data_IF_462616937025
#
_entry.id   IF_462616937025
#
_cell.length_a   1.000
_cell.length_b   1.000
_cell.length_c   1.000
_cell.angle_alpha   90.00
_cell.angle_beta   90.00
_cell.angle_gamma   90.00
#
_symmetry.space_group_name_H-M   'P 1'
#
loop_
_entity.id
_entity.type
_entity.pdbx_description
1 polymer ?
#
# COMPACT_ATOMS: atom_id res chain seq x y z
N UNK A 1 -7.48 33.26 -17.07
CA UNK A 1 -6.96 32.05 -17.16
C UNK A 1 -7.77 31.04 -17.48
N UNK A 2 -8.26 30.36 -18.59
CA UNK A 2 -9.13 29.15 -18.79
C UNK A 2 -8.41 28.15 -19.52
N UNK A 3 -8.29 26.98 -17.88
CA UNK A 3 -7.61 25.46 -18.52
C UNK A 3 -8.57 25.15 -19.16
N UNK A 4 -8.20 24.84 -20.28
CA UNK A 4 -8.88 23.87 -20.66
C UNK A 4 -8.81 22.30 -20.77
N UNK A 5 -9.21 21.79 -20.21
CA UNK A 5 -8.90 20.56 -19.80
C UNK A 5 -9.57 19.63 -21.26
N UNK A 6 -8.39 19.82 -21.85
CA UNK A 6 -7.88 19.04 -23.50
C UNK A 6 -8.52 17.41 -22.99
N UNK A 7 -9.37 16.76 -23.90
CA UNK A 7 -10.47 14.92 -23.76
C UNK A 7 -8.69 14.05 -24.44
N UNK A 8 -7.38 14.34 -23.08
CA UNK A 8 -6.42 13.66 -23.97
C UNK A 8 -6.96 11.96 -23.86
N UNK A 9 -6.72 11.62 -25.21
CA UNK A 9 -6.80 10.24 -25.30
C UNK A 9 -6.24 9.41 -24.19
N UNK A 10 -6.31 8.53 -23.67
CA UNK A 10 -5.64 8.21 -22.15
C UNK A 10 -4.92 7.22 -23.19
N UNK A 11 -3.37 6.89 -23.25
CA UNK A 11 -2.34 6.31 -23.56
C UNK A 11 -2.34 4.77 -22.79
N UNK A 12 -1.46 4.06 -23.25
CA UNK A 12 -0.69 2.58 -22.00
C UNK A 12 -0.37 3.49 -21.40
N UNK A 13 0.41 3.78 -21.26
CA UNK A 13 1.23 4.98 -19.88
C UNK A 13 -0.09 5.34 -18.82
N UNK A 14 -1.10 6.24 -19.03
CA UNK A 14 -2.28 6.83 -18.50
C UNK A 14 -2.78 5.35 -17.51
N UNK A 15 -2.48 4.48 -17.69
CA UNK A 15 -3.13 3.13 -17.10
C UNK A 15 -2.33 2.67 -16.03
N UNK A 16 -1.01 3.17 -15.66
CA UNK A 16 0.04 2.52 -15.13
C UNK A 16 0.18 2.58 -13.82
N UNK A 17 0.67 1.58 -13.07
CA UNK A 17 0.72 1.70 -11.72
C UNK A 17 1.91 2.04 -11.28
N UNK A 18 2.62 2.96 -10.64
CA UNK A 18 4.17 3.32 -10.17
C UNK A 18 4.47 2.27 -8.65
N UNK A 19 5.14 1.42 -8.65
CA UNK A 19 5.56 0.64 -7.56
C UNK A 19 7.00 0.89 -7.19
N UNK A 20 6.88 1.70 -5.70
CA UNK A 20 8.31 2.36 -5.03
C UNK A 20 8.84 1.46 -4.44
N UNK A 21 9.79 1.50 -4.90
CA UNK A 21 10.71 0.23 -4.26
C UNK A 21 11.50 0.97 -2.86
N UNK A 22 11.27 0.42 -1.58
CA UNK A 22 11.61 1.19 -0.54
C UNK A 22 13.15 0.68 0.32
N UNK A 23 13.26 -0.84 -0.55
CA UNK A 23 14.12 -1.93 -0.62
C UNK A 23 13.75 -3.32 0.06
N UNK A 24 12.33 -3.40 0.02
CA UNK A 24 11.72 -4.57 0.03
C UNK A 24 12.56 -6.16 -0.72
N UNK A 25 12.80 -6.76 0.22
CA UNK A 25 13.40 -8.25 -0.26
C UNK A 25 12.26 -9.04 -1.11
N UNK A 26 10.90 -8.28 -0.90
CA UNK A 26 9.40 -8.82 -1.86
C UNK A 26 9.39 -7.53 -2.74
N UNK A 27 9.92 -6.96 -3.03
CA UNK A 27 9.32 -6.04 -4.31
C UNK A 27 8.80 -6.56 -5.62
N UNK A 28 10.05 -7.86 -6.28
CA UNK A 28 9.94 -8.56 -7.23
C UNK A 28 9.01 -9.10 -7.54
N UNK A 29 7.84 -10.05 -6.05
CA UNK A 29 6.77 -10.58 -6.18
C UNK A 29 5.48 -9.61 -6.36
N UNK A 30 5.89 -8.26 -5.66
CA UNK A 30 4.47 -7.03 -5.96
C UNK A 30 5.05 -7.44 -7.59
N UNK A 31 5.94 -7.01 -8.31
CA UNK A 31 5.84 -7.07 -9.84
C UNK A 31 5.34 -8.01 -10.64
N UNK A 32 5.53 -9.50 -9.99
CA UNK A 32 5.11 -10.90 -10.28
C UNK A 32 3.36 -10.74 -10.41
N UNK A 33 2.85 -9.93 -9.54
CA UNK A 33 1.65 -10.07 -9.09
C UNK A 33 0.96 -9.31 -10.22
N UNK A 34 1.93 -8.12 -10.66
CA UNK A 34 1.43 -6.39 -11.88
C UNK A 34 1.32 -7.82 -13.20
N UNK A 35 2.53 -8.31 -13.22
CA UNK A 35 2.59 -8.87 -14.77
C UNK A 35 1.65 -9.83 -15.21
N UNK A 36 1.34 -11.11 -13.81
CA UNK A 36 0.34 -12.18 -13.63
C UNK A 36 -0.88 -11.50 -14.36
N UNK A 37 -1.06 -10.29 -13.90
CA UNK A 37 -2.95 -9.44 -13.99
C UNK A 37 -2.76 -8.44 -14.83
N UNK A 38 -1.67 -8.89 -16.34
CA UNK A 38 -1.29 -8.19 -17.30
C UNK A 38 -1.28 -6.27 -16.62
N UNK A 39 -1.40 -5.88 -15.67
CA UNK A 39 -0.84 -4.79 -15.25
C UNK A 39 0.12 -4.08 -16.06
N UNK A 40 0.11 -2.70 -16.61
CA UNK A 40 1.15 -2.31 -17.11
C UNK A 40 1.97 -1.11 -15.72
N UNK A 41 2.74 -0.96 -15.27
CA UNK A 41 3.61 -0.88 -14.46
C UNK A 41 4.64 -0.14 -14.28
N UNK A 42 5.44 0.36 -13.39
CA UNK A 42 6.83 1.21 -13.43
C UNK A 42 7.15 0.42 -11.89
N UNK A 43 8.62 0.44 -12.42
CA UNK A 43 9.01 0.03 -10.26
C UNK A 43 10.00 1.27 -10.27
N UNK A 44 10.11 2.11 -9.45
CA UNK A 44 11.07 3.15 -9.30
C UNK A 44 11.59 3.21 -7.83
N UNK A 45 13.14 3.26 -7.55
CA UNK A 45 13.64 3.42 -6.01
C UNK A 45 12.85 4.83 -5.53
N UNK A 46 12.86 5.02 -4.43
CA UNK A 46 11.94 5.97 -3.45
C UNK A 46 12.89 7.30 -3.86
N UNK A 47 14.16 7.14 -4.52
CA UNK A 47 15.10 7.98 -4.45
C UNK A 47 14.88 8.56 -5.83
N UNK A 48 14.49 7.90 -6.67
CA UNK A 48 14.70 8.37 -8.62
C UNK A 48 13.58 9.69 -8.34
N UNK A 49 13.79 10.26 -9.98
CA UNK A 49 12.89 11.38 -9.89
C UNK A 49 11.83 10.36 -10.59
N UNK A 50 10.22 10.67 -10.50
CA UNK A 50 9.43 10.08 -11.14
C UNK A 50 8.13 11.73 -10.69
N UNK A 51 7.19 11.72 -11.72
CA UNK A 51 6.05 12.54 -11.56
C UNK A 51 4.57 11.48 -11.42
N UNK A 52 4.10 11.92 -10.34
CA UNK A 52 2.89 10.74 -10.06
C UNK A 52 1.67 11.14 -10.85
N UNK A 53 1.96 12.15 -11.23
CA UNK A 53 0.49 12.89 -12.41
C UNK A 53 1.03 11.36 -13.68
N UNK A 54 2.04 11.05 -13.91
CA UNK A 54 1.82 10.01 -14.33
C UNK A 54 1.55 8.54 -14.80
N UNK A 55 1.06 8.55 -13.12
CA UNK A 55 0.35 7.05 -12.23
C UNK A 55 -1.22 7.25 -11.92
N UNK A 56 -1.97 6.14 -12.18
CA UNK A 56 -3.15 6.29 -11.75
C UNK A 56 -3.53 5.57 -10.32
N UNK A 57 -2.12 4.80 -9.75
CA UNK A 57 -2.25 3.78 -8.79
C UNK A 57 -0.86 4.30 -8.35
N UNK A 58 -0.56 4.09 -7.19
CA UNK A 58 0.72 3.90 -6.83
C UNK A 58 0.53 3.00 -5.63
N UNK A 59 1.76 1.74 -5.33
CA UNK A 59 2.11 0.84 -4.49
C UNK A 59 3.49 0.92 -3.67
N UNK A 60 3.28 1.04 -1.97
CA UNK A 60 4.73 1.49 -1.63
C UNK A 60 4.95 -0.06 -1.01
N UNK A 61 6.17 -0.29 -1.67
CA UNK A 61 6.71 -1.52 -0.98
C UNK A 61 7.03 -1.59 0.64
N UNK A 62 7.17 -2.75 1.19
CA UNK A 62 7.81 -2.63 2.35
C UNK A 62 9.49 -2.06 2.50
N UNK A 63 10.10 -2.41 3.18
CA UNK A 63 11.63 -1.93 3.58
C UNK A 63 12.46 -3.07 4.57
N UNK A 64 13.72 -3.22 4.23
CA UNK A 64 14.26 -3.59 5.39
C UNK A 64 15.28 -3.17 6.43
N UNK A 65 15.64 -1.45 5.75
CA UNK A 65 16.24 -0.54 6.68
C UNK A 65 15.83 0.82 6.75
N UNK A 66 15.92 1.04 7.67
CA UNK A 66 15.38 2.16 8.60
C UNK A 66 15.99 3.58 8.19
N UNK A 67 15.60 4.46 7.15
CA UNK A 67 16.39 5.63 6.63
C UNK A 67 15.66 6.51 7.14
N UNK A 68 16.36 7.79 7.63
CA UNK A 68 15.44 9.00 7.47
C UNK A 68 14.82 9.68 6.25
N UNK A 69 15.63 9.34 5.51
CA UNK A 69 15.13 9.96 3.88
C UNK A 69 14.23 9.17 3.40
N UNK A 70 14.52 7.76 3.55
CA UNK A 70 13.23 7.09 2.77
C UNK A 70 11.45 7.36 3.28
N UNK A 71 11.45 7.40 5.01
CA UNK A 71 10.25 8.12 5.35
C UNK A 71 9.83 9.86 5.20
N UNK A 72 11.39 10.12 4.80
CA UNK A 72 10.59 11.88 4.45
C UNK A 72 10.11 11.61 2.84
N UNK A 73 10.42 11.12 1.82
CA UNK A 73 10.22 11.11 0.51
C UNK A 73 8.76 10.30 0.46
N UNK A 74 8.56 9.08 1.39
CA UNK A 74 7.54 8.15 1.36
C UNK A 74 6.15 8.88 1.58
N UNK A 75 6.08 10.03 2.95
CA UNK A 75 5.42 11.11 3.72
C UNK A 75 4.84 12.04 2.33
N UNK A 76 6.18 12.41 1.29
CA UNK A 76 5.68 13.50 0.40
C UNK A 76 4.82 12.67 -0.56
N UNK A 77 5.19 11.49 -1.04
CA UNK A 77 4.37 10.68 -2.06
C UNK A 77 3.21 10.77 -1.05
N UNK A 78 2.76 10.17 -0.40
CA UNK A 78 1.70 9.84 0.55
C UNK A 78 0.43 11.01 0.26
N UNK A 79 0.98 12.11 0.82
CA UNK A 79 0.73 13.36 0.75
C UNK A 79 0.16 13.96 -0.33
N UNK A 80 1.05 13.79 -1.60
CA UNK A 80 0.90 13.93 -3.18
C UNK A 80 -0.39 13.15 -3.81
N UNK A 81 -0.25 12.01 -2.98
CA UNK A 81 -1.39 10.85 -3.60
C UNK A 81 -2.48 11.39 -2.56
N UNK A 82 -2.49 11.55 -1.65
CA UNK A 82 -3.95 12.18 -0.86
C UNK A 82 -4.47 13.25 -1.64
N UNK A 83 -3.83 14.31 -1.89
CA UNK A 83 -4.03 15.47 -2.24
C UNK A 83 -5.02 15.43 -3.88
N UNK A 84 -4.43 14.77 -4.75
CA UNK A 84 -4.68 14.91 -5.75
C UNK A 84 -5.29 13.13 -5.80
N UNK A 85 -6.19 12.78 -4.85
CA UNK A 85 -6.98 11.58 -4.96
C UNK A 85 -6.16 10.32 -5.84
N UNK A 86 -5.29 9.93 -6.08
CA UNK A 86 -4.50 8.92 -6.79
C UNK A 86 -4.29 7.88 -5.65
N UNK A 87 -5.12 6.77 -5.69
CA UNK A 87 -5.25 5.94 -4.81
C UNK A 87 -3.67 5.38 -4.74
N UNK A 88 -3.85 4.92 -3.19
CA UNK A 88 -2.39 4.13 -2.57
C UNK A 88 -2.90 3.23 -1.80
N UNK A 89 -1.87 1.90 -2.24
CA UNK A 89 -1.68 0.96 -1.35
C UNK A 89 -0.28 0.70 -0.60
N UNK A 90 -0.12 0.87 0.62
CA UNK A 90 1.25 0.48 1.27
C UNK A 90 1.46 -0.56 2.42
N UNK A 91 2.21 -1.51 1.71
CA UNK A 91 2.61 -2.40 1.71
C UNK A 91 3.45 -2.75 2.82
N UNK A 92 3.33 -3.70 4.87
CA UNK A 92 3.86 -3.65 5.21
C UNK A 92 4.69 -1.99 6.07
N UNK A 93 6.04 -1.46 5.42
CA UNK A 93 6.05 -0.21 5.59
C UNK A 93 5.61 0.64 5.35
N UNK A 94 5.26 0.67 4.12
CA UNK A 94 3.89 1.34 3.32
C UNK A 94 2.85 1.38 3.98
N UNK A 95 2.47 0.89 5.05
CA UNK A 95 1.33 1.00 5.93
C UNK A 95 1.76 1.95 7.10
N UNK A 96 2.40 1.49 7.69
CA UNK A 96 3.31 2.04 8.69
C UNK A 96 3.61 3.42 8.73
N UNK A 97 4.22 3.60 7.46
CA UNK A 97 4.53 5.35 6.90
C UNK A 97 3.28 5.98 6.45
N UNK A 98 1.84 5.44 6.25
CA UNK A 98 1.09 6.32 5.86
C UNK A 98 0.27 6.78 7.36
N UNK A 99 0.30 5.68 8.48
CA UNK A 99 0.03 5.89 9.61
C UNK A 99 1.14 7.32 10.41
N UNK A 100 1.88 6.83 10.39
CA UNK A 100 2.30 8.02 10.82
C UNK A 100 2.66 9.14 10.17
N UNK A 101 2.53 9.45 8.58
CA UNK A 101 2.35 10.26 7.72
C UNK A 101 0.71 11.72 7.89
N UNK A 102 0.10 11.01 8.89
CA UNK A 102 -1.30 11.59 9.44
C UNK A 102 -1.39 11.29 10.61
N UNK A 103 -0.23 11.33 11.40
CA UNK A 103 -0.36 11.17 12.77
C UNK A 103 -0.82 10.35 13.56
N UNK A 104 -0.57 9.04 13.34
CA UNK A 104 -0.70 7.82 13.89
C UNK A 104 0.54 7.28 14.72
N UNK A 105 0.79 6.55 14.83
CA UNK A 105 2.15 5.88 15.88
C UNK A 105 2.09 4.33 15.49
N UNK A 106 3.48 4.22 15.71
CA UNK A 106 4.09 2.56 15.11
C UNK A 106 5.06 2.13 16.58
N UNK A 107 4.91 0.72 16.84
CA UNK A 107 5.69 0.50 18.15
C UNK A 107 6.27 -0.71 17.59
N UNK A 108 7.39 -1.30 18.33
CA UNK A 108 8.10 -2.75 18.07
C UNK A 108 7.53 -3.40 18.78
N UNK A 109 7.30 -5.12 18.11
CA UNK A 109 6.31 -6.00 17.94
C UNK A 109 7.57 -7.29 18.41
N UNK A 110 8.64 -7.01 18.11
CA UNK A 110 9.22 -8.19 18.09
C UNK A 110 9.11 -8.35 16.44
N UNK A 111 10.05 -9.88 16.30
CA UNK A 111 9.88 -10.67 14.85
C UNK A 111 8.36 -11.11 14.87
N UNK A 112 7.55 -11.07 13.39
CA UNK A 112 6.55 -11.60 13.20
C UNK A 112 6.83 -12.14 11.41
N UNK A 113 6.80 -13.49 11.53
CA UNK A 113 7.82 -13.77 10.27
C UNK A 113 6.56 -15.58 9.87
N UNK A 114 6.01 -15.56 8.96
CA UNK A 114 5.19 -16.75 8.18
C UNK A 114 3.93 -16.15 8.12
N UNK A 115 3.24 -17.60 7.96
CA UNK A 115 2.13 -17.53 7.50
C UNK A 115 1.03 -17.42 8.75
N UNK A 116 0.03 -16.40 9.01
CA UNK A 116 -0.53 -15.79 10.04
C UNK A 116 -1.87 -15.67 9.47
N UNK A 117 -2.93 -16.44 10.49
CA UNK A 117 -4.56 -16.21 9.95
C UNK A 117 -5.24 -14.21 10.54
N UNK A 118 -6.14 -13.44 9.80
CA UNK A 118 -6.15 -12.59 9.61
C UNK A 118 -7.92 -12.70 10.07
N UNK A 119 -8.06 -11.81 10.64
CA UNK A 119 -10.26 -11.63 10.45
C UNK A 119 -10.51 -10.51 10.01
N UNK A 120 -11.18 -10.29 8.92
CA UNK A 120 -12.00 -9.27 8.66
C UNK A 120 -12.93 -9.08 9.06
N UNK A 121 -13.13 -7.43 9.87
CA UNK A 121 -14.26 -7.20 11.05
C UNK A 121 -14.30 -6.09 10.32
N UNK A 122 -14.54 -5.81 8.84
CA UNK A 122 -15.51 -4.84 8.39
C UNK A 122 -15.03 -5.29 7.04
N UNK A 123 -16.47 -4.84 6.58
CA UNK A 123 -16.46 -4.44 4.90
C UNK A 123 -15.60 -3.65 4.16
N UNK A 124 -14.84 -4.28 3.51
CA UNK A 124 -13.38 -3.55 2.42
C UNK A 124 -13.47 -3.42 1.04
N UNK A 125 -13.87 -2.77 0.31
CA UNK A 125 -13.45 -3.11 -1.37
C UNK A 125 -12.45 -4.33 -1.71
N UNK A 126 -10.92 -4.01 -1.09
CA UNK A 126 -10.16 -4.82 -1.33
C UNK A 126 -10.60 -6.28 -0.48
N UNK A 127 -11.22 -6.84 -0.16
CA UNK A 127 -11.18 -7.99 0.32
C UNK A 127 -12.83 -8.45 0.87
N UNK A 128 -13.66 -9.53 0.32
CA UNK A 128 -14.67 -9.68 0.75
C UNK A 128 -14.99 -10.95 1.30
N UNK A 129 -14.10 -11.39 2.21
CA UNK A 129 -13.96 -12.67 2.99
C UNK A 129 -13.90 -12.19 4.37
N UNK A 130 -14.43 -12.94 5.21
CA UNK A 130 -14.02 -12.95 6.50
C UNK A 130 -12.85 -13.25 6.93
N UNK A 131 -12.01 -14.02 7.04
CA UNK A 131 -10.31 -14.13 6.98
C UNK A 131 -9.69 -14.53 6.24
N UNK A 132 -8.67 -14.78 6.38
CA UNK A 132 -7.79 -14.80 5.17
C UNK A 132 -6.22 -15.98 5.96
N UNK A 133 -5.19 -16.24 5.83
CA UNK A 133 -4.32 -16.58 5.81
C UNK A 133 -2.98 -15.78 5.10
N UNK A 134 -2.53 -15.03 5.49
CA UNK A 134 -1.24 -13.96 5.14
C UNK A 134 0.24 -14.51 5.58
N UNK A 135 0.66 -13.78 4.99
CA UNK A 135 2.34 -13.78 5.13
C UNK A 135 2.59 -12.44 5.79
N UNK A 136 3.43 -12.70 6.80
CA UNK A 136 4.12 -11.78 7.71
C UNK A 136 5.31 -11.42 7.81
N UNK A 137 6.11 -10.22 7.31
CA UNK A 137 7.73 -10.47 8.26
C UNK A 137 7.72 -8.99 8.16
N UNK A 138 7.87 -8.51 9.77
CA UNK A 138 7.68 -7.29 10.16
C UNK A 138 8.30 -7.09 12.01
N UNK A 139 8.79 -6.20 12.31
CA UNK A 139 9.16 -5.97 13.58
C UNK A 139 8.51 -4.88 14.44
N UNK A 140 7.59 -4.32 13.54
CA UNK A 140 6.87 -3.06 13.86
C UNK A 140 5.44 -3.44 13.40
N UNK A 141 4.51 -3.03 14.40
CA UNK A 141 3.27 -2.75 13.66
C UNK A 141 2.70 -1.20 13.82
N UNK A 142 1.51 -0.83 13.37
CA UNK A 142 0.40 0.43 14.00
C UNK A 142 0.21 -0.19 15.52
N UNK A 143 0.52 1.11 15.97
CA UNK A 143 -0.26 1.28 17.63
C UNK A 143 -1.56 1.90 17.80
N UNK A 144 -1.62 3.21 17.12
CA UNK A 144 -2.27 3.81 17.02
C UNK A 144 -2.93 4.71 15.73
N UNK A 145 -4.15 4.23 15.52
CA UNK A 145 -4.54 4.88 14.09
C UNK A 145 -4.39 6.77 13.74
N UNK A 146 -4.21 7.27 12.88
CA UNK A 146 -4.90 8.56 12.44
C UNK A 146 -5.93 8.76 12.27
N UNK A 147 -7.00 9.86 12.87
CA UNK A 147 -8.56 10.41 12.98
C UNK A 147 -9.22 10.00 11.77
N UNK A 148 -8.58 9.93 10.58
CA UNK A 148 -9.77 9.30 9.48
C UNK A 148 -9.22 8.51 9.03
N UNK A 149 -8.59 7.38 9.89
CA UNK A 149 -7.86 5.75 9.40
C UNK A 149 -9.48 4.59 10.18
N UNK A 150 -9.84 3.58 9.57
CA UNK A 150 -10.11 2.66 9.97
C UNK A 150 -9.52 1.79 9.97
N UNK A 151 -9.28 0.39 11.05
CA UNK A 151 -9.10 -0.90 11.30
C UNK A 151 -10.03 -1.71 10.46
N UNK A 152 -9.88 -2.30 8.91
CA UNK A 152 -10.56 -3.21 8.27
C UNK A 152 -10.37 -5.21 9.06
N UNK A 153 -9.38 -5.21 9.36
CA UNK A 153 -8.56 -6.44 9.68
C UNK A 153 -7.73 -6.26 11.13
N UNK A 154 -7.93 -7.56 11.61
CA UNK A 154 -6.79 -7.52 12.79
C UNK A 154 -6.54 -9.18 12.96
N UNK A 155 -5.26 -9.15 13.70
CA UNK A 155 -4.60 -11.11 14.18
C UNK A 155 -4.10 -10.73 15.19
N UNK A 156 -4.00 -11.87 15.92
CA UNK A 156 -2.65 -11.93 16.86
C UNK A 156 -1.76 -11.10 16.80
N UNK A 157 -1.05 -10.83 16.25
CA UNK A 157 -0.11 -10.51 15.54
C UNK A 157 -0.26 -8.67 15.48
N UNK A 158 -0.90 -8.21 15.13
CA UNK A 158 -1.31 -7.07 14.71
C UNK A 158 -2.49 -6.66 15.04
N UNK A 159 -2.86 -5.20 15.61
CA UNK A 159 -4.08 -4.88 15.84
C UNK A 159 -4.54 -4.54 14.63
N UNK A 160 -4.26 -4.29 13.37
CA UNK A 160 -3.89 -3.32 12.36
C UNK A 160 -3.94 -3.87 11.08
N UNK A 161 -4.31 -5.12 10.70
CA UNK A 161 -3.39 -5.74 9.47
C UNK A 161 -4.46 -4.92 8.18
N UNK A 162 -5.27 -4.94 8.30
CA UNK A 162 -5.22 -4.03 6.93
C UNK A 162 -5.93 -2.35 7.16
N UNK A 163 -5.98 -1.25 6.64
CA UNK A 163 -6.07 0.33 7.01
C UNK A 163 -6.55 0.68 6.31
N UNK A 164 -7.48 1.40 6.56
CA UNK A 164 -8.32 2.32 5.02
C UNK A 164 -8.82 3.53 5.54
N UNK A 165 -8.33 4.62 4.71
CA UNK A 165 -8.77 6.09 5.24
C UNK A 165 -10.07 5.66 4.80
N UNK A 166 -11.14 6.74 5.56
CA UNK A 166 -12.51 6.68 5.89
C UNK A 166 -13.18 7.33 4.40
N UNK A 167 -12.65 8.27 3.42
CA UNK A 167 -13.14 8.93 2.44
C UNK A 167 -12.28 8.72 1.26
N UNK A 168 -10.94 8.73 1.41
CA UNK A 168 -10.05 8.56 0.39
C UNK A 168 -9.50 7.32 -0.30
N UNK A 169 -8.96 6.80 -1.04
CA UNK A 169 -8.34 5.50 -1.78
C UNK A 169 -7.20 5.60 -1.08
N UNK A 170 -6.43 5.59 0.33
CA UNK A 170 -5.73 5.23 1.02
C UNK A 170 -5.40 3.79 1.72
N UNK A 171 -4.96 3.12 1.38
CA UNK A 171 -5.06 1.72 2.14
C UNK A 171 -3.65 1.15 2.68
N UNK A 172 -3.72 0.41 3.92
CA UNK A 172 -2.37 -0.46 4.14
C UNK A 172 -2.62 -1.64 4.68
N UNK A 173 -1.15 -2.61 4.42
CA UNK A 173 -1.70 -3.33 4.51
C UNK A 173 -0.21 -4.01 5.96
N UNK A 174 -0.45 -4.94 7.10
CA UNK A 174 0.72 -4.98 8.11
C UNK A 174 1.42 -5.98 6.96
N UNK A 175 0.61 -7.35 6.65
CA UNK A 175 1.71 -8.03 5.91
C UNK A 175 2.19 -7.84 4.22
N UNK A 176 2.24 -9.01 3.48
CA UNK A 176 2.52 -8.98 2.12
C UNK A 176 1.47 -9.51 1.75
N UNK A 177 0.97 -9.39 0.95
CA UNK A 177 -0.32 -9.36 0.08
C UNK A 177 0.43 -10.23 -1.04
N UNK A 178 1.55 -9.86 -1.54
CA UNK A 178 2.36 -10.25 -2.78
C UNK A 178 2.70 -11.66 -2.66
N UNK A 179 2.92 -12.21 -1.15
CA UNK A 179 3.47 -13.41 -0.50
C UNK A 179 2.09 -14.20 -0.31
N UNK A 180 0.73 -13.57 -0.28
CA UNK A 180 -0.43 -13.84 0.44
C UNK A 180 -1.08 -15.25 -0.29
N UNK A 181 -0.56 -15.62 -1.27
CA UNK A 181 -1.33 -16.82 -1.92
C UNK A 181 -2.75 -15.88 -2.64
N UNK A 182 -3.76 -16.80 -2.68
CA UNK A 182 -4.65 -15.97 -3.38
C UNK A 182 -5.63 -15.16 -2.79
N UNK A 183 -5.82 -14.57 -1.41
CA UNK A 183 -5.88 -13.70 -0.64
C UNK A 183 -5.44 -12.47 -0.89
N UNK A 184 -3.86 -12.47 -0.93
CA UNK A 184 -3.17 -11.33 -1.56
C UNK A 184 -2.98 -10.87 -3.02
N UNK A 185 -3.26 -12.13 -3.67
CA UNK A 185 -4.00 -11.91 -5.65
C UNK A 185 -5.29 -10.99 -5.12
N UNK A 186 -5.97 -11.57 -4.59
CA UNK A 186 -7.47 -10.85 -4.53
C UNK A 186 -7.29 -9.26 -4.26
N UNK A 187 -6.70 -9.12 -2.78
CA UNK A 187 -6.63 -7.75 -2.68
C UNK A 187 -5.69 -6.97 -3.52
N UNK A 188 -4.64 -7.22 -4.12
CA UNK A 188 -3.71 -6.77 -5.19
C UNK A 188 -4.61 -5.96 -6.33
N UNK A 189 -5.58 -7.07 -6.70
CA UNK A 189 -6.33 -7.63 -8.15
C UNK A 189 -7.46 -6.38 -8.31
N UNK A 190 -8.30 -6.09 -6.96
CA UNK A 190 -9.44 -5.44 -6.23
C UNK A 190 -8.80 -3.29 -5.74
N UNK A 191 -7.42 -3.70 -5.68
CA UNK A 191 -6.85 -2.62 -5.60
C UNK A 191 -6.37 -2.06 -6.70
N UNK A 192 -6.39 -2.41 -7.30
CA UNK A 192 -6.02 -2.06 -9.03
C UNK A 192 -7.39 -2.10 -10.07
N UNK A 193 -8.60 -2.47 -9.28
CA UNK A 193 -9.48 -2.23 -10.17
C UNK A 193 -10.38 -1.23 -9.62
N UNK A 194 -9.92 -0.23 -8.40
CA UNK A 194 -10.35 1.00 -8.12
C UNK A 194 -10.09 2.40 -8.93
#
# INVERSE_FOLDING_TARGET
MIIIMGSRLLTSQDLSVLVVDNGSPYVKDIILCLDKMGQTHDLKKYDEEFFLSNYQKVILSGRQKNKKEINSMNSKIIRTCFDNEIPLLGICYGAEIIALTFGGSIHKTGLVHGINRINIEKPTKLLEKVHCNVYESHSYAISHLPENFICVASSSSSKHEIICHNSKRIFGTQFHPEKSGECGTELIRNFISL
#
